data_IF_551585345729
#
_entry.id   IF_551585345729
#
_cell.length_a   1.000
_cell.length_b   1.000
_cell.length_c   1.000
_cell.angle_alpha   90.00
_cell.angle_beta   90.00
_cell.angle_gamma   90.00
#
_symmetry.space_group_name_H-M   'P 1'
#
loop_
_entity.id
_entity.type
_entity.pdbx_description
1 polymer ?
#
# COMPACT_ATOMS: atom_id res chain seq x y z
N UNK A 1 -27.63 -6.55 6.57
CA UNK A 1 -27.37 -6.00 5.26
C UNK A 1 -25.65 -5.84 4.84
N UNK A 2 -25.64 -6.59 4.15
CA UNK A 2 -23.60 -6.91 3.99
C UNK A 2 -23.16 -5.56 3.15
N UNK A 3 -22.96 -4.59 3.85
CA UNK A 3 -22.20 -3.60 3.65
C UNK A 3 -21.13 -3.86 2.10
N UNK A 4 -21.20 -3.53 1.02
CA UNK A 4 -20.59 -3.64 0.15
C UNK A 4 -19.64 -2.64 -0.32
N UNK A 5 -18.37 -2.81 0.29
CA UNK A 5 -17.52 -1.92 -0.27
C UNK A 5 -17.33 -0.96 -1.30
N UNK A 6 -17.33 -1.98 -2.13
CA UNK A 6 -17.42 -1.19 -3.97
C UNK A 6 -18.57 -0.16 -4.25
N UNK A 7 -19.63 -0.53 -3.60
CA UNK A 7 -20.90 0.50 -3.98
C UNK A 7 -20.72 1.47 -3.11
N UNK A 8 -20.05 1.66 -1.74
CA UNK A 8 -19.86 2.46 -0.76
C UNK A 8 -18.72 3.90 -2.06
N UNK A 9 -18.14 2.93 -2.39
CA UNK A 9 -16.97 3.70 -2.64
C UNK A 9 -17.02 4.24 -4.31
N UNK A 10 -17.63 4.04 -4.93
CA UNK A 10 -18.37 4.07 -5.99
C UNK A 10 -19.47 5.57 -5.95
N UNK A 11 -19.92 5.42 -4.91
CA UNK A 11 -21.05 6.68 -4.38
C UNK A 11 -20.15 7.62 -3.87
N UNK A 12 -19.12 7.27 -3.56
CA UNK A 12 -17.94 8.70 -2.67
C UNK A 12 -17.39 9.05 -4.15
N UNK A 13 -16.78 8.31 -5.11
CA UNK A 13 -16.68 8.63 -6.34
C UNK A 13 -17.29 9.73 -6.40
N UNK A 14 -18.69 9.30 -7.18
CA UNK A 14 -19.43 9.81 -8.01
C UNK A 14 -19.87 10.79 -7.25
N UNK A 15 -20.23 11.69 -5.78
CA UNK A 15 -20.40 12.09 -5.39
C UNK A 15 -19.14 13.72 -5.10
N UNK A 16 -18.21 13.35 -4.99
CA UNK A 16 -16.91 14.00 -4.75
C UNK A 16 -17.04 14.39 -6.43
N UNK A 17 -17.17 14.16 -7.34
CA UNK A 17 -16.85 14.46 -8.54
C UNK A 17 -15.60 14.48 -8.83
N UNK A 18 -14.63 14.48 -8.28
CA UNK A 18 -13.10 14.99 -8.21
C UNK A 18 -12.44 13.44 -8.60
N UNK A 19 -12.94 12.26 -8.76
CA UNK A 19 -12.54 10.73 -9.15
C UNK A 19 -13.44 10.38 -10.60
N UNK A 20 -12.89 9.87 -11.24
CA UNK A 20 -13.40 9.31 -12.47
C UNK A 20 -13.70 7.59 -12.46
N UNK A 21 -14.36 6.75 -12.08
CA UNK A 21 -14.39 5.24 -12.48
C UNK A 21 -13.31 5.51 -13.31
N UNK A 22 -12.64 4.28 -13.68
CA UNK A 22 -11.33 3.97 -15.05
C UNK A 22 -12.54 3.75 -16.16
N UNK A 23 -12.01 3.60 -16.98
CA UNK A 23 -12.80 2.93 -18.64
C UNK A 23 -12.41 1.74 -18.51
N UNK A 24 -13.10 0.97 -19.60
CA UNK A 24 -12.38 -0.18 -19.71
C UNK A 24 -11.23 -0.11 -20.78
N UNK A 25 -11.47 0.79 -21.82
CA UNK A 25 -10.30 1.19 -22.49
C UNK A 25 -8.91 1.74 -22.05
N UNK A 26 -9.04 2.24 -20.88
CA UNK A 26 -7.98 2.88 -20.08
C UNK A 26 -7.55 1.62 -18.75
N UNK A 27 -8.44 0.89 -18.44
CA UNK A 27 -7.79 0.24 -17.96
C UNK A 27 -7.25 -1.05 -18.78
N UNK A 28 -7.71 -1.40 -19.84
CA UNK A 28 -6.25 -1.81 -20.71
C UNK A 28 -5.14 -1.38 -20.96
N UNK A 29 -5.16 0.13 -20.93
CA UNK A 29 -4.00 0.64 -21.18
C UNK A 29 -3.22 0.88 -19.93
N UNK A 30 -3.81 1.11 -18.58
CA UNK A 30 -3.40 0.49 -17.38
C UNK A 30 -2.45 -0.73 -17.09
N UNK A 31 -2.97 -1.39 -17.61
CA UNK A 31 -2.26 -3.06 -17.29
C UNK A 31 -1.42 -3.89 -18.65
N UNK A 32 -0.89 -2.44 -19.60
CA UNK A 32 -0.36 -2.57 -20.27
C UNK A 32 0.97 -1.71 -19.85
N UNK A 33 0.60 -0.80 -19.27
CA UNK A 33 1.87 -0.38 -18.34
C UNK A 33 2.45 -1.01 -17.07
N UNK A 34 1.28 -1.75 -16.44
CA UNK A 34 1.99 -2.05 -15.41
C UNK A 34 2.37 -3.42 -15.64
N UNK A 35 2.23 -3.86 -17.00
CA UNK A 35 2.99 -4.75 -17.78
C UNK A 35 4.70 -4.74 -18.00
N UNK A 36 4.88 -3.71 -18.78
CA UNK A 36 6.01 -2.97 -18.97
C UNK A 36 7.19 -2.40 -18.03
N UNK A 37 6.24 -2.00 -16.78
CA UNK A 37 6.62 -1.63 -15.38
C UNK A 37 7.19 -2.84 -15.07
N UNK A 38 6.45 -4.13 -15.25
CA UNK A 38 7.23 -5.80 -14.55
C UNK A 38 8.01 -5.75 -15.13
N UNK A 39 7.98 -6.02 -16.33
CA UNK A 39 8.88 -6.82 -17.27
C UNK A 39 10.47 -5.59 -16.75
N UNK A 40 10.27 -4.28 -16.66
CA UNK A 40 11.68 -3.51 -16.81
C UNK A 40 11.72 -3.25 -15.01
N UNK A 41 11.18 -3.61 -14.11
CA UNK A 41 11.63 -3.51 -12.20
C UNK A 41 12.14 -5.27 -12.27
N UNK A 42 11.14 -6.13 -12.61
CA UNK A 42 12.01 -7.39 -12.77
C UNK A 42 13.51 -7.42 -13.34
N UNK A 43 13.49 -7.20 -14.63
CA UNK A 43 15.27 -7.15 -15.09
C UNK A 43 16.18 -6.47 -14.38
N UNK A 44 15.72 -5.07 -14.28
CA UNK A 44 16.79 -4.44 -13.37
C UNK A 44 17.05 -4.93 -12.28
N UNK A 45 16.09 -5.62 -11.42
CA UNK A 45 16.26 -6.25 -9.72
C UNK A 45 17.22 -7.47 -10.35
N UNK A 46 16.79 -8.67 -11.19
CA UNK A 46 18.03 -9.62 -11.53
C UNK A 46 19.01 -9.29 -12.17
N UNK A 47 19.39 -8.20 -12.81
CA UNK A 47 20.71 -7.45 -12.88
C UNK A 47 21.61 -7.71 -12.09
N UNK A 48 20.71 -7.19 -10.70
CA UNK A 48 21.39 -6.72 -9.14
C UNK A 48 21.58 -7.86 -8.51
N UNK A 49 20.96 -8.99 -8.81
CA UNK A 49 20.55 -10.65 -7.80
C UNK A 49 20.05 -9.98 -7.14
N UNK A 50 18.99 -9.34 -6.79
CA UNK A 50 17.45 -8.85 -6.35
C UNK A 50 16.36 -10.13 -6.95
N UNK A 51 15.11 -10.77 -6.04
CA UNK A 51 14.41 -11.53 -6.82
C UNK A 51 13.04 -10.90 -5.78
N UNK A 52 12.42 -10.36 -7.18
CA UNK A 52 10.97 -10.08 -7.08
C UNK A 52 9.51 -11.22 -7.16
N UNK A 53 8.92 -11.49 -6.21
CA UNK A 53 8.16 -12.40 -6.52
C UNK A 53 6.62 -11.51 -7.11
N UNK A 54 6.02 -12.53 -7.75
CA UNK A 54 3.95 -12.32 -7.73
C UNK A 54 3.95 -12.41 -6.97
N UNK A 55 2.81 -11.28 -6.28
CA UNK A 55 1.97 -12.03 -5.11
C UNK A 55 0.45 -11.78 -5.33
N UNK A 56 -0.03 -12.34 -4.16
CA UNK A 56 -1.63 -12.45 -4.11
C UNK A 56 -2.50 -12.17 -5.39
N UNK A 57 -3.00 -11.14 -6.03
CA UNK A 57 -3.83 -11.15 -6.98
C UNK A 57 -3.04 -11.20 -8.72
N UNK A 58 -1.70 -10.90 -8.51
CA UNK A 58 -0.98 -10.76 -9.40
C UNK A 58 -0.55 -12.50 -9.92
N UNK A 59 0.13 -12.89 -8.58
CA UNK A 59 0.38 -14.50 -8.76
C UNK A 59 -1.22 -15.13 -9.46
N UNK A 60 -2.19 -14.80 -8.81
CA UNK A 60 -2.91 -15.70 -9.20
C UNK A 60 -4.04 -15.40 -10.43
N UNK A 61 -3.58 -14.60 -10.77
CA UNK A 61 -3.94 -13.77 -12.05
C UNK A 61 -2.71 -14.57 -13.79
N UNK A 62 -1.74 -14.15 -13.13
CA UNK A 62 -0.44 -15.00 -13.92
C UNK A 62 -0.81 -16.53 -13.75
N UNK A 63 -1.27 -17.39 -12.82
CA UNK A 63 -1.67 -18.76 -12.98
C UNK A 63 -3.13 -19.33 -13.43
N UNK A 64 -3.96 -18.33 -13.22
CA UNK A 64 -5.53 -18.64 -13.77
C UNK A 64 -5.36 -18.00 -15.30
N UNK A 65 -5.28 -16.84 -15.44
CA UNK A 65 -5.74 -15.67 -16.08
C UNK A 65 -4.56 -15.95 -17.60
N UNK A 66 -3.29 -16.34 -17.23
CA UNK A 66 -2.02 -15.94 -17.85
C UNK A 66 -1.50 -14.61 -17.97
N UNK A 67 -1.81 -13.86 -17.02
CA UNK A 67 -1.64 -12.63 -17.25
C UNK A 67 -2.30 -11.99 -15.91
N UNK A 68 -2.92 -10.58 -15.98
CA UNK A 68 -3.87 -10.17 -14.89
C UNK A 68 -5.14 -10.67 -14.83
N UNK A 69 -5.55 -10.64 -13.79
CA UNK A 69 -7.30 -10.70 -13.18
C UNK A 69 -7.88 -9.88 -14.12
N UNK A 70 -9.05 -10.19 -14.76
CA UNK A 70 -10.05 -9.74 -15.50
C UNK A 70 -9.85 -7.67 -15.00
N UNK A 71 -10.21 -8.23 -14.03
CA UNK A 71 -11.38 -6.89 -12.80
C UNK A 71 -10.03 -6.35 -11.97
N UNK A 72 -8.89 -6.53 -12.00
CA UNK A 72 -7.81 -6.17 -11.07
C UNK A 72 -7.08 -5.30 -12.27
N UNK A 73 -6.86 -3.95 -10.92
CA UNK A 73 -5.93 -2.84 -11.37
C UNK A 73 -4.99 -2.17 -10.78
N UNK A 74 -4.05 -3.45 -10.57
CA UNK A 74 -2.55 -3.06 -9.62
C UNK A 74 -1.82 -4.56 -10.14
N UNK A 75 -0.56 -4.09 -9.43
CA UNK A 75 0.52 -5.21 -9.70
C UNK A 75 0.79 -5.35 -7.66
N UNK A 76 0.84 -6.39 -7.19
CA UNK A 76 1.68 -6.61 -6.38
C UNK A 76 2.46 -7.78 -6.33
N UNK A 77 3.68 -7.35 -5.97
CA UNK A 77 5.21 -8.04 -5.54
C UNK A 77 5.43 -9.43 -3.99
N UNK A 78 6.13 -9.66 -3.93
CA UNK A 78 6.74 -9.82 -2.35
C UNK A 78 8.07 -9.96 -2.80
N UNK A 79 8.99 -9.48 -2.00
CA UNK A 79 10.45 -9.55 -1.72
C UNK A 79 10.96 -10.15 -0.18
N UNK A 80 12.08 -10.95 -0.20
CA UNK A 80 12.73 -11.12 1.06
C UNK A 80 13.24 -9.91 1.71
N UNK A 81 13.13 -9.95 3.12
CA UNK A 81 14.18 -8.79 3.82
C UNK A 81 14.89 -8.06 3.63
N UNK A 82 16.10 -8.88 3.05
CA UNK A 82 17.51 -9.06 2.77
C UNK A 82 17.61 -8.17 2.02
N UNK A 83 17.02 -9.12 0.59
CA UNK A 83 16.65 -7.91 -1.18
C UNK A 83 16.41 -7.09 -1.18
N UNK A 84 14.98 -6.80 -0.03
CA UNK A 84 14.68 -5.51 0.18
C UNK A 84 15.25 -4.71 0.57
N UNK A 85 15.72 -4.57 1.55
CA UNK A 85 16.81 -3.42 1.77
C UNK A 85 18.01 -3.42 1.07
N UNK A 86 18.63 -4.35 0.25
CA UNK A 86 19.60 -3.95 -1.14
C UNK A 86 19.07 -3.26 -2.20
N UNK A 87 17.60 -3.56 -2.35
CA UNK A 87 16.63 -2.44 -3.60
C UNK A 87 16.50 -1.58 -2.90
N UNK A 88 15.80 -1.28 -1.97
CA UNK A 88 15.57 0.24 -1.05
C UNK A 88 17.16 0.70 -1.04
N UNK A 89 18.47 0.97 -0.91
CA UNK A 89 19.03 1.28 -0.54
C UNK A 89 19.96 1.65 -1.76
N UNK A 90 19.68 0.75 -2.70
CA UNK A 90 20.41 1.30 -4.48
C UNK A 90 19.38 1.52 -5.39
N UNK A 91 18.03 1.77 -4.81
CA UNK A 91 17.33 2.31 -6.00
C UNK A 91 17.18 3.18 -6.81
N UNK A 92 18.20 4.87 -6.77
CA UNK A 92 18.22 5.19 -7.35
C UNK A 92 19.43 5.15 -8.19
N UNK A 93 20.32 4.28 -7.81
CA UNK A 93 21.18 3.64 -8.93
C UNK A 93 20.70 2.33 -9.81
N UNK A 94 19.95 1.91 -9.31
CA UNK A 94 19.40 0.84 -9.97
C UNK A 94 18.30 1.33 -11.34
N UNK A 95 17.82 2.39 -10.95
CA UNK A 95 16.42 3.08 -11.86
C UNK A 95 16.92 4.18 -12.38
N UNK A 96 17.77 5.13 -12.13
CA UNK A 96 18.58 6.28 -12.48
C UNK A 96 17.07 7.10 -12.73
N UNK A 97 16.71 7.24 -11.48
CA UNK A 97 15.11 7.85 -11.92
C UNK A 97 14.40 7.79 -12.86
N UNK A 98 14.05 6.68 -13.34
CA UNK A 98 12.67 6.31 -13.56
C UNK A 98 11.52 6.07 -12.88
N UNK A 99 11.83 5.82 -11.55
CA UNK A 99 10.76 5.21 -10.81
C UNK A 99 11.05 6.10 -9.64
N UNK A 100 9.86 6.01 -8.61
CA UNK A 100 9.93 6.96 -7.95
C UNK A 100 9.85 6.16 -6.41
N UNK A 101 10.37 5.89 -5.86
CA UNK A 101 10.09 4.81 -4.60
C UNK A 101 9.40 5.46 -3.10
N UNK A 102 8.68 4.71 -2.95
CA UNK A 102 7.88 5.51 -1.48
C UNK A 102 7.86 4.25 -0.91
N UNK A 103 8.92 4.45 0.32
CA UNK A 103 9.02 2.92 1.42
C UNK A 103 9.15 3.49 2.88
N UNK A 104 8.87 2.99 4.21
CA UNK A 104 9.64 2.62 5.16
C UNK A 104 10.84 3.09 5.40
N UNK A 105 11.56 3.93 6.30
CA UNK A 105 12.91 4.11 6.07
C UNK A 105 14.18 4.31 4.77
N UNK A 106 13.02 4.91 3.65
CA UNK A 106 13.13 5.41 2.78
C UNK A 106 13.22 6.84 2.21
N UNK A 107 13.86 7.26 1.78
CA UNK A 107 13.83 9.36 1.23
C UNK A 107 13.30 10.03 2.77
N UNK A 108 13.19 11.15 2.13
CA UNK A 108 12.96 12.72 3.29
C UNK A 108 10.96 12.72 3.05
N UNK A 109 10.62 12.05 1.96
CA UNK A 109 9.27 12.32 1.88
C UNK A 109 8.13 11.70 2.22
N UNK A 110 6.85 12.10 3.00
CA UNK A 110 6.29 11.43 3.83
C UNK A 110 5.42 10.28 2.84
N UNK A 111 5.99 8.82 3.53
CA UNK A 111 5.41 7.51 3.35
C UNK A 111 3.86 7.45 3.48
N UNK A 112 2.92 6.75 2.59
CA UNK A 112 1.93 6.09 3.36
C UNK A 112 1.56 5.30 3.65
N UNK A 113 2.53 4.02 2.94
CA UNK A 113 2.47 2.54 3.45
C UNK A 113 3.28 1.99 4.31
N UNK A 114 3.43 0.99 4.45
CA UNK A 114 4.27 0.27 5.71
C UNK A 114 4.74 -1.12 5.02
N UNK A 115 4.67 -0.69 3.58
CA UNK A 115 5.72 -1.53 2.30
C UNK A 115 5.58 -0.87 1.34
N UNK A 116 6.62 -1.08 0.07
CA UNK A 116 7.23 -0.56 -1.00
C UNK A 116 6.07 -0.25 -2.43
N UNK A 117 6.38 0.94 -2.57
CA UNK A 117 5.39 1.47 -3.54
C UNK A 117 6.13 1.75 -4.78
N UNK A 118 6.42 1.62 -5.96
CA UNK A 118 7.07 1.62 -7.08
C UNK A 118 6.25 2.70 -7.99
N UNK A 119 6.55 3.90 -8.02
CA UNK A 119 5.85 4.90 -9.11
C UNK A 119 6.18 5.18 -10.23
N UNK A 120 5.68 4.89 -11.27
CA UNK A 120 6.07 5.84 -12.70
C UNK A 120 5.38 7.05 -12.85
N UNK A 121 6.55 7.97 -12.68
CA UNK A 121 6.11 9.60 -13.10
C UNK A 121 5.83 10.13 -14.15
N UNK A 122 5.32 11.07 -13.87
CA UNK A 122 4.23 11.56 -15.33
C UNK A 122 3.20 10.83 -15.65
N UNK A 123 2.71 9.66 -14.70
CA UNK A 123 1.32 8.98 -15.12
C UNK A 123 0.63 9.85 -13.25
N UNK A 124 -1.09 9.42 -14.02
CA UNK A 124 -1.81 9.41 -12.94
C UNK A 124 -2.75 8.08 -12.82
N UNK A 125 -2.81 8.12 -11.41
CA UNK A 125 -3.50 6.95 -10.84
C UNK A 125 -4.03 7.01 -9.51
N UNK A 126 -5.04 7.50 -9.23
CA UNK A 126 -5.57 7.27 -8.09
C UNK A 126 -6.54 7.05 -7.40
N UNK A 127 -6.11 6.31 -6.49
CA UNK A 127 -6.75 5.48 -5.30
C UNK A 127 -7.70 6.41 -4.57
N UNK A 128 -9.04 5.87 -4.47
CA UNK A 128 -10.03 6.61 -3.86
C UNK A 128 -9.41 6.69 -2.01
N UNK A 129 -8.65 6.06 -1.76
CA UNK A 129 -8.10 6.58 -0.18
C UNK A 129 -6.74 7.79 -0.11
N UNK A 130 -6.11 7.41 -1.39
CA UNK A 130 -5.15 8.66 -1.41
C UNK A 130 -5.82 10.23 -2.07
N UNK A 131 -6.95 10.41 -2.54
CA UNK A 131 -7.48 11.55 -3.40
C UNK A 131 -6.91 13.12 -2.25
N UNK A 132 -7.47 12.53 -1.27
CA UNK A 132 -7.03 13.95 -0.14
C UNK A 132 -5.39 14.61 0.41
N UNK A 133 -4.97 13.07 0.04
CA UNK A 133 -3.18 13.01 0.95
C UNK A 133 -2.24 13.70 0.16
N UNK A 134 -1.20 14.20 0.69
CA UNK A 134 -0.31 14.77 0.03
C UNK A 134 1.21 13.81 -0.82
N UNK A 135 0.16 12.44 -0.96
CA UNK A 135 1.19 10.95 -1.65
C UNK A 135 0.92 11.36 -3.31
N UNK A 136 1.84 10.61 -3.91
CA UNK A 136 2.47 10.05 -4.84
C UNK A 136 1.14 9.45 -5.55
N UNK A 137 0.52 9.84 -6.90
CA UNK A 137 -0.52 9.79 -7.53
C UNK A 137 -0.68 8.93 -8.98
N UNK A 138 0.60 8.27 -8.97
CA UNK A 138 0.83 7.58 -10.27
C UNK A 138 0.66 6.45 -10.20
N UNK A 139 0.94 5.54 -11.57
CA UNK A 139 0.75 4.61 -11.57
C UNK A 139 2.00 3.81 -11.05
N UNK A 140 1.28 2.64 -10.18
CA UNK A 140 1.92 1.68 -9.18
C UNK A 140 2.35 0.43 -9.34
N UNK A 141 3.24 0.10 -8.90
CA UNK A 141 3.59 -1.41 -8.31
C UNK A 141 4.00 -1.50 -6.59
N UNK A 142 3.21 -2.47 -5.96
CA UNK A 142 3.14 -2.75 -4.82
C UNK A 142 4.09 -3.62 -4.41
N UNK A 143 5.07 -3.40 -3.87
CA UNK A 143 6.28 -4.32 -2.82
C UNK A 143 6.14 -4.58 -1.48
N UNK A 144 6.44 -6.33 -0.99
CA UNK A 144 5.32 -6.18 0.05
C UNK A 144 6.50 -7.23 0.70
N UNK A 145 7.42 -6.34 1.65
CA UNK A 145 8.50 -7.45 2.47
C UNK A 145 8.01 -8.28 3.30
N UNK A 146 8.63 -9.47 2.60
CA UNK A 146 8.82 -11.47 3.51
C UNK A 146 9.68 -11.21 4.59
N UNK A 147 9.20 -10.98 5.70
CA UNK A 147 10.21 -11.45 6.75
C UNK A 147 10.02 -12.86 7.36
N UNK A 148 10.97 -13.68 7.84
CA UNK A 148 11.29 -15.00 8.90
C UNK A 148 10.08 -14.36 10.06
N UNK A 149 9.20 -15.56 10.08
CA UNK A 149 8.69 -15.82 11.76
C UNK A 149 9.10 -16.74 12.96
N UNK A 150 9.35 -16.32 13.99
CA UNK A 150 9.63 -16.86 15.13
C UNK A 150 9.21 -18.92 15.06
N UNK A 151 9.94 -19.54 15.56
CA UNK A 151 9.83 -20.86 15.19
C UNK A 151 8.79 -21.09 16.39
N UNK A 152 8.63 -20.34 17.39
CA UNK A 152 7.97 -20.77 18.57
C UNK A 152 6.22 -20.49 18.18
N UNK A 153 5.62 -21.01 18.03
CA UNK A 153 4.44 -20.44 17.59
C UNK A 153 3.25 -19.83 18.13
N UNK A 154 3.57 -19.74 19.82
CA UNK A 154 3.45 -18.46 20.14
C UNK A 154 3.82 -17.38 20.15
N UNK A 155 4.74 -17.15 20.24
CA UNK A 155 5.97 -16.18 19.49
C UNK A 155 5.16 -15.32 18.49
N UNK A 156 5.08 -16.00 17.52
CA UNK A 156 5.11 -16.13 16.38
C UNK A 156 3.16 -15.56 15.86
N UNK A 157 2.82 -16.05 16.58
CA UNK A 157 0.94 -14.98 16.50
C UNK A 157 1.05 -14.37 17.87
N UNK A 158 1.66 -13.76 18.71
CA UNK A 158 2.08 -12.84 19.61
C UNK A 158 2.63 -11.47 18.28
N UNK A 159 3.23 -11.67 17.86
CA UNK A 159 4.10 -10.84 17.02
C UNK A 159 3.33 -10.21 15.89
N UNK A 160 2.79 -10.97 15.50
CA UNK A 160 1.88 -10.89 14.18
C UNK A 160 0.36 -10.05 14.82
N UNK A 161 0.45 -10.26 16.20
CA UNK A 161 -0.99 -9.47 16.95
C UNK A 161 -0.69 -8.25 17.24
N UNK A 162 0.74 -7.89 17.65
CA UNK A 162 1.33 -6.66 17.58
C UNK A 162 1.55 -6.28 16.64
N UNK A 163 1.89 -6.51 15.01
CA UNK A 163 1.79 -5.89 13.92
C UNK A 163 0.53 -5.36 13.26
N UNK A 164 -0.02 -6.18 13.65
CA UNK A 164 -1.69 -5.88 13.11
C UNK A 164 -2.25 -4.74 14.07
N UNK A 165 -2.12 -4.95 15.37
CA UNK A 165 -2.89 -3.55 16.18
C UNK A 165 -1.55 -2.14 15.73
N UNK A 166 -0.24 -2.20 15.44
CA UNK A 166 0.61 -0.89 15.13
C UNK A 166 0.33 -0.64 13.93
N UNK A 167 -0.09 -1.76 12.70
CA UNK A 167 -0.70 -1.55 11.25
C UNK A 167 -2.06 -0.66 11.35
N UNK A 168 -2.67 -1.02 12.51
CA UNK A 168 -3.94 -0.15 12.44
C UNK A 168 -4.36 1.04 13.04
N UNK A 169 -2.87 1.39 14.03
CA UNK A 169 -2.73 2.68 14.54
C UNK A 169 -2.28 3.75 13.82
N UNK A 170 -1.59 2.97 12.91
CA UNK A 170 -0.66 3.69 11.89
C UNK A 170 -1.97 4.56 10.75
N UNK A 171 -2.57 3.34 10.24
CA UNK A 171 -3.72 3.87 9.65
C UNK A 171 -5.21 4.56 9.86
N UNK A 172 -5.03 4.75 11.33
CA UNK A 172 -6.11 5.59 12.15
C UNK A 172 -5.01 7.06 12.06
N UNK A 173 -4.19 6.82 12.23
CA UNK A 173 -3.47 8.26 11.82
C UNK A 173 -3.46 8.96 10.14
N UNK A 174 -3.61 8.30 9.65
CA UNK A 174 -3.73 8.98 8.22
C UNK A 174 -5.13 8.92 8.12
N UNK A 175 -5.97 8.37 8.59
CA UNK A 175 -7.43 8.70 8.71
C UNK A 175 -7.90 9.41 9.36
N UNK A 176 -7.22 10.10 10.68
CA UNK A 176 -7.92 11.66 11.25
C UNK A 176 -6.82 12.40 10.53
N UNK A 177 -5.81 12.53 10.02
CA UNK A 177 -5.55 13.55 9.23
C UNK A 177 -5.93 14.19 7.84
N UNK A 178 -6.13 12.76 7.50
CA UNK A 178 -6.92 12.89 5.86
C UNK A 178 -7.88 12.33 5.34
N UNK A 179 -8.92 12.08 6.58
CA UNK A 179 -10.19 11.72 6.00
C UNK A 179 -11.07 12.93 6.44
N UNK A 180 -10.87 13.25 5.12
CA UNK A 180 -12.07 14.88 4.74
C UNK A 180 -13.44 14.47 5.31
N UNK A 181 -14.29 15.71 5.14
CA UNK A 181 -15.35 15.95 5.54
C UNK A 181 -16.31 15.13 4.52
N UNK A 182 -16.05 14.33 4.01
CA UNK A 182 -16.86 13.03 2.73
C UNK A 182 -16.70 12.19 3.49
N UNK A 183 -15.92 11.65 4.15
CA UNK A 183 -16.22 9.97 5.05
C UNK A 183 -17.03 10.52 6.60
N UNK A 184 -17.14 11.34 6.79
CA UNK A 184 -18.11 12.24 8.10
C UNK A 184 -19.53 11.77 7.76
N UNK A 185 -19.86 12.15 6.13
CA UNK A 185 -21.44 12.35 5.66
C UNK A 185 -21.73 10.68 5.95
N UNK A 186 -20.67 9.65 5.71
CA UNK A 186 -21.07 8.13 5.51
C UNK A 186 -20.78 7.74 6.90
N UNK A 187 -20.50 8.49 7.75
CA UNK A 187 -20.40 7.74 9.23
C UNK A 187 -21.93 7.45 9.81
N UNK A 188 -23.09 8.23 9.49
CA UNK A 188 -24.17 8.07 9.95
C UNK A 188 -24.86 6.90 9.64
N UNK A 189 -24.81 5.74 8.97
CA UNK A 189 -25.58 4.99 8.50
C UNK A 189 -25.52 3.54 9.84
N UNK A 190 -24.78 3.81 10.90
CA UNK A 190 -24.94 2.81 11.96
C UNK A 190 -24.03 3.20 13.08
N UNK A 191 -24.61 2.67 14.47
CA UNK A 191 -23.92 3.17 15.65
C UNK A 191 -22.38 2.49 15.59
N UNK A 192 -22.26 1.27 15.32
CA UNK A 192 -21.56 0.22 15.03
C UNK A 192 -20.13 1.12 14.41
N UNK A 193 -20.34 1.66 13.28
CA UNK A 193 -19.71 2.36 12.15
C UNK A 193 -19.19 3.35 12.76
N UNK A 194 -19.99 4.58 13.36
CA UNK A 194 -19.81 5.63 14.28
C UNK A 194 -19.29 5.44 15.34
N UNK A 195 -18.94 4.35 16.65
CA UNK A 195 -18.06 4.08 17.12
C UNK A 195 -16.68 3.70 16.83
N UNK A 196 -16.81 2.78 15.96
CA UNK A 196 -15.24 2.37 14.73
C UNK A 196 -14.49 3.45 14.28
N UNK A 197 -15.50 4.78 13.25
CA UNK A 197 -14.88 5.60 13.30
C UNK A 197 -14.16 6.95 14.43
N UNK A 198 -15.14 6.91 15.45
CA UNK A 198 -14.61 8.27 16.30
C UNK A 198 -13.49 7.25 17.10
N UNK A 199 -13.54 6.03 17.60
CA UNK A 199 -12.25 5.36 18.10
C UNK A 199 -10.75 5.71 16.96
N UNK A 200 -11.04 5.08 15.79
CA UNK A 200 -9.68 5.65 14.63
C UNK A 200 -9.46 7.28 14.78
N UNK A 201 -10.47 8.22 15.18
CA UNK A 201 -10.01 9.29 14.94
C UNK A 201 -9.53 9.78 16.72
N UNK A 202 -9.95 9.38 17.41
CA UNK A 202 -8.88 9.17 18.71
C UNK A 202 -7.52 8.83 18.63
N UNK A 203 -7.80 7.41 18.08
CA UNK A 203 -6.40 6.67 18.23
C UNK A 203 -5.21 7.79 17.07
N UNK A 204 -5.87 8.43 16.05
CA UNK A 204 -5.14 9.28 15.26
C UNK A 204 -4.70 10.48 15.90
N UNK A 205 -5.77 10.85 16.96
CA UNK A 205 -5.08 12.23 17.63
C UNK A 205 -3.98 11.74 18.54
N UNK A 206 -3.96 10.44 19.67
CA UNK A 206 -3.42 10.40 20.44
C UNK A 206 -1.95 10.17 19.42
N UNK A 207 -1.94 9.44 18.20
CA UNK A 207 -0.65 9.55 17.83
C UNK A 207 -0.37 10.48 16.96
N UNK A 208 -0.71 11.23 16.56
CA UNK A 208 -0.01 12.68 16.17
C UNK A 208 0.84 13.26 16.40
N UNK A 209 1.41 13.24 17.97
CA UNK A 209 2.64 13.89 17.88
C UNK A 209 3.94 13.15 17.09
N UNK A 210 3.79 12.21 16.22
CA UNK A 210 4.89 11.73 15.00
C UNK A 210 4.32 11.83 13.70
N UNK A 211 5.02 12.23 12.57
CA UNK A 211 4.57 12.12 11.49
C UNK A 211 4.05 10.71 11.40
N UNK A 212 3.20 10.65 10.13
CA UNK A 212 3.25 9.17 9.41
C UNK A 212 4.34 8.54 8.84
N UNK A 213 5.05 9.15 8.19
CA UNK A 213 6.48 8.68 8.07
C UNK A 213 7.08 7.88 9.36
N UNK A 214 7.13 8.89 10.02
CA UNK A 214 8.34 7.44 11.47
C UNK A 214 7.48 6.87 12.04
N UNK A 215 6.39 6.87 12.41
CA UNK A 215 5.16 5.61 12.45
C UNK A 215 5.28 4.11 11.51
N UNK A 216 5.46 4.38 9.99
CA UNK A 216 6.08 3.42 8.98
C UNK A 216 7.23 2.68 9.32
N UNK A 217 8.45 4.32 9.68
CA UNK A 217 9.99 3.23 9.83
C UNK A 217 9.64 2.60 11.18
N UNK A 218 9.25 2.78 12.27
CA UNK A 218 9.22 2.59 13.72
C UNK A 218 7.82 0.89 13.00
N UNK A 219 7.04 1.01 12.35
CA UNK A 219 6.42 -0.20 11.74
C UNK A 219 7.72 -1.31 11.46
N UNK A 220 7.94 -0.93 10.48
CA UNK A 220 9.04 -1.74 9.42
C UNK A 220 10.31 -2.15 10.42
N UNK A 221 11.03 -1.45 11.32
CA UNK A 221 11.96 -1.81 11.69
C UNK A 221 11.50 -3.21 12.88
N UNK A 222 10.07 -2.57 13.25
CA UNK A 222 9.38 -3.76 15.07
C UNK A 222 8.94 -4.31 14.18
N UNK A 223 8.36 -4.96 13.36
CA UNK A 223 8.25 -5.80 12.40
C UNK A 223 8.84 -6.62 12.06
N UNK A 224 10.22 -6.04 11.36
CA UNK A 224 11.90 -6.62 11.62
C UNK A 224 12.41 -7.61 12.27
N UNK A 225 12.15 -6.95 13.71
CA UNK A 225 13.02 -7.33 14.65
C UNK A 225 11.25 -8.16 15.15
N UNK A 226 10.64 -8.15 15.56
CA UNK A 226 9.45 -9.46 15.81
C UNK A 226 9.38 -10.36 15.34
N UNK A 227 9.71 -10.45 13.74
CA UNK A 227 9.21 -11.52 12.99
C UNK A 227 11.01 -12.49 13.23
N UNK A 228 12.44 -12.12 13.52
CA UNK A 228 13.37 -12.40 13.30
C UNK A 228 13.71 -13.52 14.99
N UNK A 229 13.18 -12.84 16.05
CA UNK A 229 13.55 -13.46 17.34
C UNK A 229 11.95 -13.90 18.01
#
# INVERSE_FOLDING_TARGET
>A
MKVNAKNIMLEIANKTGKLKPISNGDQIKLKRILLDMIYDIQTACENHGITIMAAYGTALGAYRHNGFIPWDDDADFCILREEWEMLRDNFDSIFNGKYILEAPQYGTHDTQMTWGKIYLPGTTYVEIFNEGTPYNKGIFIDVFVVDSLAENKLISKTDVCIAKLMKFAINSLKFYKYSGRTLNKFMSFSVSTFIYFNLRKCLGFLMSFKSHKEWCDIYDLTDYILCYY
#
